data_IF_887411323091
#
_entry.id   IF_887411323091
#
_cell.length_a   1.000
_cell.length_b   1.000
_cell.length_c   1.000
_cell.angle_alpha   90.00
_cell.angle_beta   90.00
_cell.angle_gamma   90.00
#
_symmetry.space_group_name_H-M   'P 1'
#
loop_
_entity.id
_entity.type
_entity.pdbx_description
1 polymer ?
#
# COMPACT_ATOMS: atom_id res chain seq x y z
N UNK A 1 12.63 -0.98 -11.72
CA UNK A 1 13.03 -1.93 -11.67
C UNK A 1 13.55 -3.01 -10.57
N UNK A 2 13.40 -2.67 -9.40
CA UNK A 2 14.28 -3.42 -8.10
C UNK A 2 14.16 -4.84 -8.48
N UNK A 3 15.61 -5.41 -7.67
CA UNK A 3 15.73 -6.46 -8.20
C UNK A 3 15.42 -7.15 -6.45
N UNK A 4 14.31 -6.51 -6.28
CA UNK A 4 13.65 -6.97 -4.65
C UNK A 4 13.00 -7.84 -4.28
N UNK A 5 12.80 -9.21 -3.86
CA UNK A 5 11.88 -9.98 -3.97
C UNK A 5 10.85 -10.06 -3.26
N UNK A 6 9.40 -10.82 -3.15
CA UNK A 6 8.69 -11.10 -2.01
C UNK A 6 9.00 -12.45 -1.09
N UNK A 7 9.03 -11.92 0.06
CA UNK A 7 10.05 -12.34 1.08
C UNK A 7 11.08 -11.71 1.67
N UNK A 8 11.99 -10.25 1.11
CA UNK A 8 12.82 -10.05 1.43
C UNK A 8 12.42 -9.27 2.37
N UNK A 9 13.66 -9.80 3.88
CA UNK A 9 13.76 -9.23 4.97
C UNK A 9 14.39 -7.52 4.85
N UNK A 10 13.85 -6.24 4.44
CA UNK A 10 15.16 -5.22 4.60
C UNK A 10 15.43 -5.00 5.74
N UNK A 11 16.07 -4.65 6.41
CA UNK A 11 16.59 -4.69 7.46
C UNK A 11 18.27 -3.24 7.54
N UNK A 12 18.14 -2.75 6.38
CA UNK A 12 18.94 -1.05 6.16
C UNK A 12 18.82 -0.98 5.00
N UNK A 13 18.65 0.56 5.01
CA UNK A 13 18.25 1.87 3.99
C UNK A 13 19.64 2.48 3.58
N UNK A 14 20.62 2.07 2.75
CA UNK A 14 21.86 2.96 3.04
C UNK A 14 22.36 2.79 4.18
N UNK A 15 23.32 3.84 5.37
CA UNK A 15 23.39 3.76 6.43
C UNK A 15 22.26 4.06 7.65
N UNK A 16 21.20 4.01 7.15
CA UNK A 16 20.50 3.90 7.76
C UNK A 16 19.12 2.51 8.52
N UNK A 17 19.41 2.07 9.57
CA UNK A 17 19.00 0.80 9.96
C UNK A 17 17.45 0.81 9.91
N UNK A 18 16.64 -0.37 9.50
CA UNK A 18 15.17 -0.06 9.51
C UNK A 18 14.80 -1.14 11.06
N UNK A 19 14.18 -0.83 11.75
CA UNK A 19 13.94 -1.50 12.73
C UNK A 19 12.16 -2.20 12.44
N UNK A 20 11.60 -1.00 12.30
CA UNK A 20 9.87 -0.93 11.54
C UNK A 20 9.29 -0.53 10.06
N UNK A 21 8.45 -0.93 9.73
CA UNK A 21 7.38 -0.52 8.56
C UNK A 21 7.61 1.10 8.97
N UNK A 22 7.33 1.65 9.68
CA UNK A 22 7.54 3.15 9.89
C UNK A 22 8.69 3.77 9.73
N UNK A 23 10.01 3.14 9.88
CA UNK A 23 10.71 3.86 9.69
C UNK A 23 11.13 3.45 8.24
N UNK A 24 10.68 2.26 7.62
CA UNK A 24 11.30 2.02 5.77
C UNK A 24 10.60 3.52 5.78
N UNK A 25 9.64 3.47 5.53
CA UNK A 25 8.32 4.52 4.82
C UNK A 25 9.06 6.05 5.47
N UNK A 26 9.33 6.06 6.40
CA UNK A 26 10.03 7.55 6.70
C UNK A 26 11.41 7.84 6.12
N UNK A 27 12.30 6.79 6.12
CA UNK A 27 13.72 6.78 5.03
C UNK A 27 13.30 6.48 3.31
N UNK A 28 12.08 5.79 2.92
CA UNK A 28 11.37 6.31 1.96
C UNK A 28 11.26 7.44 1.15
N UNK A 29 10.55 8.42 2.24
CA UNK A 29 10.34 9.60 1.94
C UNK A 29 11.23 10.30 2.00
N UNK A 30 12.46 10.21 2.41
CA UNK A 30 13.78 11.22 1.76
C UNK A 30 14.36 10.91 0.47
N UNK A 31 13.70 9.89 -0.20
CA UNK A 31 14.40 9.56 -1.40
C UNK A 31 13.51 9.67 -2.66
N UNK A 32 13.60 10.32 -3.74
CA UNK A 32 12.69 10.55 -4.94
C UNK A 32 12.97 9.26 -5.84
N UNK A 33 11.81 9.53 -6.71
CA UNK A 33 12.17 8.88 -8.05
C UNK A 33 13.47 9.16 -8.82
N UNK A 34 14.11 8.22 -9.23
CA UNK A 34 15.23 8.23 -10.08
C UNK A 34 16.31 8.37 -8.74
N UNK A 35 16.64 8.16 -7.73
CA UNK A 35 17.33 8.21 -6.63
C UNK A 35 17.99 6.45 -6.72
N UNK A 36 19.19 6.52 -6.15
CA UNK A 36 19.67 4.97 -6.16
C UNK A 36 20.23 4.98 -4.05
N UNK A 37 19.20 3.88 -3.99
CA UNK A 37 20.26 3.53 -2.71
C UNK A 37 20.40 2.07 -2.22
N UNK A 38 21.48 1.88 -1.61
CA UNK A 38 21.41 0.78 -1.07
C UNK A 38 20.59 -0.01 -0.01
N UNK A 39 19.77 -0.86 -0.08
CA UNK A 39 19.18 -1.51 0.31
C UNK A 39 19.55 -3.20 0.92
N UNK A 40 20.15 -3.11 2.16
CA UNK A 40 20.49 -4.76 2.95
C UNK A 40 18.99 -5.64 3.08
N UNK A 41 19.34 -7.00 2.73
CA UNK A 41 17.61 -7.65 2.67
C UNK A 41 18.61 -9.03 3.30
N UNK A 42 17.21 -9.54 3.86
CA UNK A 42 17.92 -10.68 4.40
C UNK A 42 16.69 -11.67 3.64
N UNK A 43 17.79 -12.74 2.26
CA UNK A 43 16.55 -13.54 1.50
C UNK A 43 17.23 -14.99 2.02
N UNK A 44 16.05 -15.89 2.84
CA UNK A 44 16.68 -17.29 2.81
C UNK A 44 17.65 -17.43 4.00
N UNK A 45 17.85 -16.19 4.79
CA UNK A 45 18.86 -16.28 6.19
C UNK A 45 20.11 -15.99 6.09
N UNK A 46 20.01 -14.99 4.68
CA UNK A 46 21.30 -14.90 4.06
C UNK A 46 21.07 -13.18 4.18
N UNK A 47 22.15 -12.48 3.93
CA UNK A 47 22.62 -10.56 4.05
C UNK A 47 22.71 -10.49 2.62
N UNK A 48 22.24 -10.06 2.08
CA UNK A 48 22.59 -9.43 0.56
C UNK A 48 22.11 -7.57 0.51
N UNK A 49 23.01 -7.27 -0.06
CA UNK A 49 23.10 -5.64 -0.68
C UNK A 49 23.00 -5.43 -1.49
N UNK A 50 21.81 -4.91 -1.97
CA UNK A 50 21.37 -4.51 -3.28
C UNK A 50 21.14 -2.82 -3.64
N UNK A 51 21.68 -2.83 -4.34
CA UNK A 51 21.88 -1.23 -5.09
C UNK A 51 20.25 -1.12 -5.84
N UNK A 52 19.05 -0.24 -5.52
CA UNK A 52 18.04 -0.24 -6.38
C UNK A 52 18.16 1.39 -6.54
N UNK A 53 17.25 1.23 -7.85
CA UNK A 53 17.01 2.78 -8.03
C UNK A 53 15.24 2.55 -7.71
N UNK A 54 14.99 4.03 -6.68
CA UNK A 54 13.88 4.32 -6.50
C UNK A 54 13.02 4.41 -7.66
N UNK A 55 12.16 3.64 -8.60
CA UNK A 55 10.86 4.27 -9.67
C UNK A 55 10.03 5.36 -9.09
N UNK A 56 9.34 5.98 -9.79
CA UNK A 56 8.39 6.83 -9.08
C UNK A 56 7.20 5.66 -8.55
N UNK A 57 7.02 5.72 -7.38
CA UNK A 57 5.84 4.48 -6.52
C UNK A 57 4.90 4.23 -7.81
N UNK A 58 4.33 2.95 -8.27
CA UNK A 58 3.74 2.28 -8.66
C UNK A 58 2.12 3.03 -8.11
N UNK A 59 1.63 3.96 -7.91
CA UNK A 59 0.10 3.51 -7.69
C UNK A 59 -0.41 2.30 -7.21
N UNK A 60 -0.31 1.68 -5.98
CA UNK A 60 -0.91 0.29 -5.96
C UNK A 60 -2.15 1.05 -5.71
N UNK A 61 -3.06 1.00 -6.67
CA UNK A 61 -4.42 1.23 -7.12
C UNK A 61 -5.13 -0.09 -6.23
N UNK A 62 -4.86 -0.16 -5.23
CA UNK A 62 -5.63 -1.55 -4.24
C UNK A 62 -6.32 -1.23 -3.30
N UNK A 63 -7.37 -0.46 -3.61
CA UNK A 63 -8.66 -0.94 -3.29
C UNK A 63 -9.64 -0.09 -4.48
N UNK A 64 -10.14 -1.07 -5.47
CA UNK A 64 -11.32 -0.71 -5.68
C UNK A 64 -12.08 0.15 -4.60
N UNK A 65 -13.01 0.98 -4.70
CA UNK A 65 -14.06 1.75 -3.96
C UNK A 65 -14.19 2.52 -4.83
N UNK A 66 -14.92 2.42 -6.55
CA UNK A 66 -16.03 3.08 -6.83
C UNK A 66 -17.13 2.98 -5.87
N UNK A 67 -17.82 3.76 -5.96
CA UNK A 67 -19.16 3.30 -5.56
C UNK A 67 -19.69 3.59 -6.93
N UNK A 68 -20.16 2.78 -7.43
CA UNK A 68 -21.33 2.87 -8.29
C UNK A 68 -22.19 3.22 -7.86
N UNK A 69 -22.63 4.71 -8.36
CA UNK A 69 -23.59 5.39 -7.91
C UNK A 69 -24.73 4.54 -8.63
N UNK A 70 -25.15 3.39 -7.52
CA UNK A 70 -26.51 2.55 -7.74
C UNK A 70 -27.55 3.82 -7.69
N UNK A 71 -27.98 4.60 -8.35
CA UNK A 71 -29.05 5.68 -8.13
C UNK A 71 -30.43 4.75 -7.38
N UNK A 72 -30.09 4.25 -6.74
CA UNK A 72 -31.35 3.60 -6.17
C UNK A 72 -30.85 3.72 -4.56
N UNK A 73 -29.54 4.48 -4.15
CA UNK A 73 -29.60 4.75 -2.76
C UNK A 73 -29.97 6.16 -2.70
N UNK A 74 -30.87 5.94 -1.93
CA UNK A 74 -31.73 8.02 -1.44
C UNK A 74 -30.46 8.44 -0.81
N UNK A 75 -30.09 9.45 -1.44
CA UNK A 75 -29.18 10.30 -1.01
C UNK A 75 -29.74 11.48 0.06
N UNK A 76 -31.07 11.30 0.28
CA UNK A 76 -31.57 12.39 1.54
C UNK A 76 -33.34 11.38 1.35
N UNK A 77 -33.61 10.87 2.39
CA UNK A 77 -34.71 10.31 2.67
C UNK A 77 -34.92 10.17 4.30
N UNK A 78 -36.34 9.71 4.61
CA UNK A 78 -36.66 9.32 6.15
C UNK A 78 -35.93 7.92 6.51
N UNK A 79 -36.05 8.12 7.90
CA UNK A 79 -36.26 6.73 7.94
C UNK A 79 -36.64 5.32 7.77
N UNK A 80 -37.52 5.54 7.10
CA UNK A 80 -38.41 4.43 6.18
C UNK A 80 -38.07 3.95 5.20
N UNK A 81 -37.40 5.08 4.27
CA UNK A 81 -36.49 4.80 2.97
C UNK A 81 -35.01 4.17 3.45
N UNK A 82 -34.29 4.63 4.22
CA UNK A 82 -33.45 3.63 4.37
C UNK A 82 -33.66 2.44 5.46
N UNK A 83 -34.43 1.99 5.97
CA UNK A 83 -34.96 0.45 6.21
C UNK A 83 -35.32 -0.31 5.24
N UNK A 84 -36.57 0.36 3.52
CA UNK A 84 -36.84 -0.37 3.25
C UNK A 84 -35.59 -0.75 1.78
N UNK A 85 -34.35 0.15 1.67
CA UNK A 85 -33.51 -0.08 0.79
C UNK A 85 -32.85 -0.97 1.85
N UNK A 86 -32.13 -0.82 2.81
CA UNK A 86 -31.51 -2.10 3.54
C UNK A 86 -32.01 -3.47 3.35
N UNK A 87 -33.40 -3.64 3.88
CA UNK A 87 -34.39 -5.00 3.82
C UNK A 87 -34.25 -5.38 2.42
N UNK A 88 -34.64 -4.56 1.12
CA UNK A 88 -34.38 -5.23 0.29
C UNK A 88 -32.82 -5.85 -0.36
N UNK A 89 -31.60 -5.51 0.19
CA UNK A 89 -30.08 -6.08 -0.63
C UNK A 89 -29.71 -6.92 0.46
N UNK A 90 -29.98 -6.74 1.68
CA UNK A 90 -29.96 -7.53 2.87
C UNK A 90 -30.80 -8.33 4.04
N UNK A 91 -32.03 -8.35 3.64
CA UNK A 91 -32.72 -8.61 4.34
C UNK A 91 -33.49 -10.27 3.98
N UNK A 92 -32.41 -10.95 3.22
CA UNK A 92 -32.66 -12.37 2.59
C UNK A 92 -32.34 -13.44 4.17
#
# INVERSE_FOLDING_TARGET
KAGIQSKDLITAVDDHKIATRTDLTRALRNYKAGDTAQITVVRSGRELTLTITFDEKPHDTTAETTPQEDSSMPSEGDYSDWYEYFRRFFGG
#
